data_IF_599270262073
#
_entry.id   IF_599270262073
#
_cell.length_a   1.000
_cell.length_b   1.000
_cell.length_c   1.000
_cell.angle_alpha   90.00
_cell.angle_beta   90.00
_cell.angle_gamma   90.00
#
_symmetry.space_group_name_H-M   'P 1'
#
loop_
_entity.id
_entity.type
_entity.pdbx_description
1 polymer ?
#
# COMPACT_ATOMS: atom_id res chain seq x y z
N UNK A 1 36.39 26.40 -9.32
CA UNK A 1 36.63 25.54 -8.07
C UNK A 1 35.68 24.57 -8.67
N UNK A 2 36.04 23.41 -8.45
CA UNK A 2 35.10 21.89 -8.67
C UNK A 2 34.68 22.13 -7.29
N UNK A 3 32.97 21.99 -7.24
CA UNK A 3 32.29 21.73 -6.16
C UNK A 3 32.03 20.19 -6.31
N UNK A 4 32.27 19.35 -5.28
CA UNK A 4 32.31 18.43 -5.31
C UNK A 4 30.86 17.85 -4.56
N UNK A 5 30.28 17.40 -5.38
CA UNK A 5 28.90 17.40 -5.18
C UNK A 5 29.07 16.16 -4.07
N UNK A 6 27.93 16.61 -3.17
CA UNK A 6 27.87 15.33 -2.00
C UNK A 6 27.70 14.22 -2.59
N UNK A 7 28.01 13.20 -2.81
CA UNK A 7 28.18 11.93 -3.37
C UNK A 7 26.59 11.29 -2.62
N UNK A 8 25.59 10.90 -3.66
CA UNK A 8 24.11 10.92 -4.07
C UNK A 8 23.93 9.58 -2.16
N UNK A 9 23.24 9.79 -1.10
CA UNK A 9 23.66 9.06 -0.22
C UNK A 9 22.88 7.63 -0.63
N UNK A 10 22.85 6.21 -0.64
CA UNK A 10 22.21 5.42 -0.93
C UNK A 10 21.01 5.52 -1.07
N UNK A 11 20.41 4.90 -1.97
CA UNK A 11 18.81 4.94 -2.30
C UNK A 11 18.06 4.26 -1.12
N UNK A 12 18.80 3.28 -0.23
CA UNK A 12 18.18 2.39 0.52
C UNK A 12 18.19 3.15 2.15
N UNK A 13 16.74 3.88 2.38
CA UNK A 13 16.33 4.31 3.85
C UNK A 13 14.93 3.32 3.59
N UNK A 14 15.26 2.35 3.43
CA UNK A 14 14.14 1.42 3.75
C UNK A 14 14.78 0.96 5.44
N UNK A 15 13.47 0.79 6.28
CA UNK A 15 13.70 0.39 7.33
C UNK A 15 14.66 1.57 8.84
N UNK A 16 14.50 2.66 8.17
CA UNK A 16 15.05 3.46 9.95
C UNK A 16 16.55 3.03 10.38
N UNK A 17 16.93 1.77 9.89
CA UNK A 17 18.68 1.74 10.36
C UNK A 17 19.53 2.60 9.57
N UNK A 18 19.97 3.43 9.70
CA UNK A 18 21.35 3.95 9.27
C UNK A 18 22.01 3.23 8.85
N UNK A 19 23.52 3.00 8.10
CA UNK A 19 23.73 2.18 7.61
C UNK A 19 25.29 2.62 9.40
N UNK A 20 25.44 0.87 9.47
CA UNK A 20 26.51 1.59 10.73
C UNK A 20 28.14 1.41 9.97
N UNK A 21 28.27 2.23 9.14
CA UNK A 21 29.31 2.04 8.59
C UNK A 21 29.77 3.10 8.59
N UNK A 22 31.48 3.17 8.83
CA UNK A 22 31.90 4.41 8.70
C UNK A 22 31.77 5.23 7.22
N UNK A 23 31.66 6.70 7.63
CA UNK A 23 31.87 7.71 6.97
C UNK A 23 33.02 8.02 6.52
N UNK A 24 33.60 7.53 4.96
CA UNK A 24 34.33 8.52 4.43
C UNK A 24 33.88 10.06 4.37
N UNK A 25 35.36 10.59 4.23
CA UNK A 25 35.41 12.00 3.87
C UNK A 25 36.81 12.44 3.30
N UNK A 26 36.75 13.03 2.77
CA UNK A 26 37.86 13.61 1.91
C UNK A 26 38.05 15.13 1.91
N UNK A 27 39.03 15.82 2.47
CA UNK A 27 39.07 17.34 2.32
C UNK A 27 40.13 17.53 1.28
N UNK A 28 40.40 18.82 0.36
CA UNK A 28 41.37 18.60 -0.68
C UNK A 28 41.26 20.10 -0.76
N UNK A 29 42.70 20.39 -0.30
CA UNK A 29 43.58 21.86 -0.22
C UNK A 29 44.39 22.02 -1.60
N UNK A 30 44.79 22.23 -2.68
CA UNK A 30 45.20 22.45 -3.73
C UNK A 30 45.68 21.01 -3.91
N UNK A 31 47.22 20.45 -3.94
CA UNK A 31 46.78 19.20 -4.34
C UNK A 31 47.16 18.20 -3.81
N UNK A 32 46.62 18.61 -2.30
CA UNK A 32 46.74 17.77 -1.31
C UNK A 32 45.78 16.85 -0.80
N UNK A 33 45.12 16.14 -0.49
CA UNK A 33 44.04 15.12 -0.01
C UNK A 33 44.12 14.59 1.10
N UNK A 34 43.43 14.56 2.08
CA UNK A 34 43.06 14.10 3.43
C UNK A 34 42.06 13.17 3.65
N UNK A 35 42.11 12.22 3.70
CA UNK A 35 40.94 11.36 3.86
C UNK A 35 40.75 10.76 5.07
N UNK A 36 39.74 10.65 6.03
CA UNK A 36 39.33 10.24 7.36
C UNK A 36 38.51 9.40 7.63
N UNK A 37 37.88 8.79 8.39
CA UNK A 37 36.90 8.03 8.62
C UNK A 37 36.32 8.43 9.71
N UNK A 38 34.81 8.31 10.38
CA UNK A 38 34.27 8.46 11.37
C UNK A 38 32.94 7.26 11.37
N UNK A 39 32.63 6.88 12.70
CA UNK A 39 31.49 6.25 13.07
C UNK A 39 30.35 7.32 12.38
N UNK A 40 29.24 6.76 11.63
CA UNK A 40 27.86 7.46 11.33
C UNK A 40 27.57 7.94 12.37
N UNK A 41 27.37 7.11 13.71
CA UNK A 41 27.09 7.47 14.76
C UNK A 41 27.66 9.07 16.02
N UNK A 42 29.24 8.88 15.26
CA UNK A 42 29.79 9.99 16.02
C UNK A 42 29.82 10.83 15.25
N UNK A 43 29.47 11.36 13.69
CA UNK A 43 29.09 12.28 12.63
C UNK A 43 27.77 12.75 12.75
N UNK A 44 27.10 11.97 13.07
CA UNK A 44 25.46 12.81 13.85
C UNK A 44 25.59 13.87 14.94
N UNK A 45 26.11 12.64 15.77
CA UNK A 45 26.45 13.73 17.19
C UNK A 45 27.66 15.02 17.42
N UNK A 46 28.25 15.14 16.24
CA UNK A 46 28.91 16.85 15.91
C UNK A 46 30.48 16.23 16.45
N UNK A 47 30.51 15.03 16.44
CA UNK A 47 31.93 14.72 17.00
C UNK A 47 33.01 15.10 15.90
N UNK A 48 33.93 15.85 16.38
CA UNK A 48 35.05 16.03 15.38
C UNK A 48 35.81 15.06 15.12
N UNK A 49 36.13 14.42 13.96
CA UNK A 49 37.24 13.74 13.32
C UNK A 49 38.38 14.29 14.49
N UNK A 50 38.83 12.97 14.66
CA UNK A 50 40.44 13.28 14.70
C UNK A 50 41.22 13.80 13.92
N UNK A 51 41.26 14.95 13.80
CA UNK A 51 41.71 15.81 13.12
C UNK A 51 43.13 15.58 13.41
N UNK A 52 44.39 15.07 12.88
CA UNK A 52 45.58 15.29 12.85
C UNK A 52 45.98 16.31 13.23
N UNK A 53 46.44 16.91 14.49
CA UNK A 53 47.01 18.63 14.63
C UNK A 53 47.17 19.01 14.11
N UNK A 54 48.87 18.38 13.48
CA UNK A 54 49.72 18.85 12.58
C UNK A 54 48.69 19.39 11.13
N UNK A 55 47.74 18.89 11.04
CA UNK A 55 47.42 19.53 9.96
C UNK A 55 46.52 20.97 9.97
N UNK A 56 45.42 21.17 10.74
CA UNK A 56 45.38 22.06 11.32
C UNK A 56 46.11 23.04 11.89
N UNK A 57 46.92 23.21 12.17
CA UNK A 57 48.19 24.37 12.66
C UNK A 57 48.72 24.84 11.16
N UNK A 58 48.48 24.50 10.17
CA UNK A 58 49.17 24.95 9.19
C UNK A 58 47.62 25.97 8.20
N UNK A 59 46.51 25.97 8.71
CA UNK A 59 45.46 27.08 8.66
C UNK A 59 45.88 28.49 9.34
N UNK A 60 45.69 29.55 8.39
CA UNK A 60 45.13 30.57 9.25
C UNK A 60 43.48 30.96 9.93
N UNK A 61 43.54 30.59 11.09
CA UNK A 61 43.00 30.46 12.11
C UNK A 61 41.14 30.80 11.55
N UNK A 62 41.25 32.26 11.16
CA UNK A 62 40.03 32.85 10.71
C UNK A 62 39.35 32.39 9.41
N UNK A 63 39.79 31.73 8.54
CA UNK A 63 39.46 31.67 7.42
C UNK A 63 39.00 29.70 7.20
N UNK A 64 39.64 29.09 8.44
CA UNK A 64 39.34 27.83 8.74
C UNK A 64 37.80 27.88 9.34
N UNK A 65 37.63 28.42 10.87
CA UNK A 65 36.79 28.92 11.40
C UNK A 65 35.42 29.01 10.70
N UNK A 66 35.63 30.21 9.90
CA UNK A 66 34.53 30.87 8.68
C UNK A 66 33.81 29.74 7.39
N UNK A 67 35.11 28.89 7.39
CA UNK A 67 34.67 27.39 6.90
C UNK A 67 34.03 26.56 7.40
N UNK A 68 34.41 26.14 8.79
CA UNK A 68 33.64 25.40 9.09
C UNK A 68 32.42 25.82 10.03
N UNK A 69 32.13 26.95 10.11
CA UNK A 69 31.14 27.27 10.77
C UNK A 69 29.69 27.30 9.16
N UNK A 70 30.46 27.77 8.14
CA UNK A 70 30.16 27.72 6.71
C UNK A 70 28.95 26.57 6.69
N UNK A 71 29.63 25.24 7.00
CA UNK A 71 29.48 23.99 6.26
C UNK A 71 28.22 23.21 7.82
N UNK A 72 28.77 24.03 8.87
CA UNK A 72 27.88 23.55 10.05
C UNK A 72 26.14 24.59 9.95
N UNK A 73 26.13 25.55 9.31
CA UNK A 73 25.17 26.06 9.03
C UNK A 73 24.23 25.73 8.04
N UNK A 74 24.83 25.17 6.64
CA UNK A 74 24.73 24.40 5.45
C UNK A 74 23.72 23.28 5.68
N UNK A 75 25.08 21.90 6.87
CA UNK A 75 24.48 20.63 7.31
C UNK A 75 23.05 21.24 8.34
N UNK A 76 22.93 22.29 8.74
CA UNK A 76 21.39 22.35 9.48
C UNK A 76 20.66 22.77 9.08
N UNK A 77 21.13 23.42 8.02
CA UNK A 77 19.53 23.22 6.80
C UNK A 77 18.99 22.48 5.49
N UNK A 78 20.14 21.79 5.84
CA UNK A 78 19.67 20.19 5.26
C UNK A 78 19.02 19.98 5.78
N UNK A 79 19.52 19.04 6.84
CA UNK A 79 18.93 18.58 8.09
C UNK A 79 17.23 18.66 8.48
N UNK A 80 17.43 20.02 8.70
CA UNK A 80 15.71 20.45 8.88
C UNK A 80 15.38 20.23 7.31
N UNK A 81 15.15 21.04 6.64
CA UNK A 81 14.49 19.86 5.49
C UNK A 81 14.67 18.93 4.99
N UNK A 82 15.75 18.05 5.50
CA UNK A 82 15.07 16.08 5.50
C UNK A 82 13.59 16.31 6.96
N UNK A 83 14.24 16.00 7.89
CA UNK A 83 13.03 16.07 8.88
C UNK A 83 11.66 16.87 8.20
N UNK A 84 11.63 17.99 7.82
CA UNK A 84 10.46 18.43 7.17
C UNK A 84 9.89 17.57 5.95
N UNK A 85 10.73 17.00 5.42
CA UNK A 85 10.39 16.26 4.38
C UNK A 85 9.96 14.62 4.74
N UNK A 86 10.62 14.05 5.74
CA UNK A 86 10.19 12.64 6.67
C UNK A 86 8.84 12.79 7.30
N UNK A 87 8.50 14.61 7.69
CA UNK A 87 7.17 14.30 8.46
C UNK A 87 6.04 14.76 7.34
N UNK A 88 6.52 14.77 6.10
CA UNK A 88 5.22 15.32 5.19
C UNK A 88 5.21 13.78 4.51
N UNK A 89 5.91 12.82 4.27
CA UNK A 89 5.65 11.34 3.92
C UNK A 89 4.94 10.89 5.25
N UNK A 90 5.36 10.96 6.37
CA UNK A 90 4.86 10.34 7.76
C UNK A 90 3.60 10.45 7.60
N UNK A 91 2.87 12.34 7.41
CA UNK A 91 1.72 12.48 7.43
C UNK A 91 0.70 11.74 5.76
N UNK A 92 1.41 11.61 5.00
CA UNK A 92 0.76 11.44 3.72
C UNK A 92 1.08 10.05 3.75
N UNK A 93 1.57 8.92 4.43
CA UNK A 93 1.34 7.82 4.69
C UNK A 93 0.41 7.38 5.28
N UNK A 94 -0.22 8.16 6.76
CA UNK A 94 -1.44 8.20 7.27
C UNK A 94 -2.36 8.29 6.64
N UNK A 95 -2.34 9.39 5.65
CA UNK A 95 -3.26 9.48 4.88
C UNK A 95 -3.67 8.50 4.16
N UNK A 96 -2.69 7.63 3.16
CA UNK A 96 -3.00 6.27 2.60
C UNK A 96 -2.98 5.32 3.54
N UNK A 97 -2.37 5.31 4.52
CA UNK A 97 -3.69 4.07 5.34
C UNK A 97 -4.88 4.13 5.61
N UNK A 98 -5.21 5.41 6.49
CA UNK A 98 -6.66 5.52 6.54
C UNK A 98 -7.81 5.11 5.33
N UNK A 99 -6.86 6.03 4.27
CA UNK A 99 -7.96 5.53 2.39
C UNK A 99 -8.16 3.76 2.63
N UNK A 100 -6.50 3.38 2.98
CA UNK A 100 -6.86 1.42 2.70
C UNK A 100 -7.47 0.87 3.84
N UNK A 101 -7.79 1.54 4.82
CA UNK A 101 -8.95 1.16 5.84
C UNK A 101 -10.51 0.96 5.16
N UNK A 102 -10.34 2.16 4.81
CA UNK A 102 -11.70 2.45 4.43
C UNK A 102 -11.93 1.75 2.95
N UNK A 103 -11.22 1.25 2.24
CA UNK A 103 -11.34 0.70 0.82
C UNK A 103 -11.35 -0.62 1.68
N UNK A 104 -10.66 -1.69 2.39
CA UNK A 104 -10.83 -2.28 3.18
C UNK A 104 -12.16 -2.78 3.67
N UNK A 105 -13.06 -1.86 4.39
CA UNK A 105 -14.42 -2.08 5.11
C UNK A 105 -15.44 -2.12 3.97
N UNK A 106 -15.04 -0.87 2.86
CA UNK A 106 -15.93 -1.05 2.00
C UNK A 106 -16.18 -2.70 0.94
N UNK A 107 -14.85 -2.78 0.63
CA UNK A 107 -14.55 -4.72 -0.04
C UNK A 107 -15.40 -5.32 0.69
N UNK A 108 -14.85 -4.90 2.03
CA UNK A 108 -15.33 -6.91 3.10
C UNK A 108 -17.30 -6.14 2.94
N UNK A 109 -17.86 -5.33 2.97
CA UNK A 109 -19.42 -4.80 3.41
C UNK A 109 -19.62 -5.64 1.54
N UNK A 110 -19.45 -5.22 0.70
CA UNK A 110 -19.68 -5.57 -0.66
C UNK A 110 -20.02 -7.37 -0.70
N UNK A 111 -18.70 -7.60 -0.50
CA UNK A 111 -18.51 -9.28 0.03
C UNK A 111 -19.98 -9.68 0.85
N UNK A 112 -19.95 -9.41 1.86
CA UNK A 112 -21.00 -9.78 2.51
C UNK A 112 -22.37 -9.77 1.54
N UNK A 113 -22.75 -8.32 1.14
CA UNK A 113 -23.60 -8.04 0.16
C UNK A 113 -23.64 -9.28 -0.89
N UNK A 114 -23.06 -9.08 -1.48
CA UNK A 114 -22.67 -10.59 -2.79
C UNK A 114 -23.12 -11.92 -2.12
N UNK A 115 -22.35 -12.62 -0.65
CA UNK A 115 -22.80 -13.83 -0.22
C UNK A 115 -24.50 -13.94 0.45
N UNK A 116 -25.17 -12.46 0.51
CA UNK A 116 -26.24 -12.59 0.85
C UNK A 116 -27.54 -12.86 -0.45
N UNK A 117 -26.75 -11.93 -1.52
CA UNK A 117 -27.18 -12.21 -3.11
C UNK A 117 -27.52 -13.25 -3.82
N UNK A 118 -26.50 -13.81 -3.30
CA UNK A 118 -26.21 -15.53 -3.55
C UNK A 118 -27.01 -16.43 -3.10
N UNK A 119 -27.09 -16.59 -1.86
CA UNK A 119 -27.90 -17.13 -0.67
C UNK A 119 -29.28 -16.76 -0.94
N UNK A 120 -29.92 -15.90 -1.82
CA UNK A 120 -31.25 -15.45 -2.26
C UNK A 120 -31.22 -16.02 -3.36
N UNK A 121 -30.36 -15.92 -4.22
CA UNK A 121 -30.51 -16.61 -6.02
C UNK A 121 -31.03 -17.91 -5.66
N UNK A 122 -30.05 -18.51 -4.35
CA UNK A 122 -29.94 -19.60 -4.01
C UNK A 122 -31.72 -20.40 -3.94
N UNK A 123 -32.35 -20.08 -2.90
CA UNK A 123 -33.21 -20.17 -2.70
C UNK A 123 -34.78 -19.67 -3.37
N UNK A 124 -34.67 -18.68 -4.21
CA UNK A 124 -35.27 -18.51 -5.30
C UNK A 124 -35.35 -19.50 -6.73
N UNK A 125 -33.95 -19.61 -6.43
CA UNK A 125 -34.13 -21.06 -7.64
C UNK A 125 -34.71 -22.40 -7.25
N UNK A 126 -34.50 -22.67 -5.73
CA UNK A 126 -35.01 -23.60 -4.83
C UNK A 126 -36.60 -23.97 -5.05
N UNK A 127 -37.14 -22.46 -5.25
CA UNK A 127 -38.28 -21.80 -5.27
C UNK A 127 -39.14 -22.27 -6.24
N UNK A 128 -38.51 -21.83 -7.48
CA UNK A 128 -38.42 -22.13 -8.36
C UNK A 128 -38.49 -23.32 -9.30
N UNK A 129 -37.94 -24.29 -8.78
CA UNK A 129 -37.72 -25.69 -9.08
C UNK A 129 -39.29 -26.38 -8.90
N UNK A 130 -39.68 -26.38 -7.32
CA UNK A 130 -40.57 -26.71 -6.68
C UNK A 130 -41.84 -26.18 -7.36
N UNK A 131 -41.83 -24.66 -7.43
CA UNK A 131 -43.32 -24.69 -9.05
C UNK A 131 -43.37 -24.77 -9.78
N UNK A 132 -42.35 -25.29 -10.63
CA UNK A 132 -42.06 -25.56 -11.78
C UNK A 132 -42.85 -27.45 -11.53
N UNK A 133 -42.84 -27.91 -10.47
CA UNK A 133 -42.85 -29.41 -10.31
C UNK A 133 -44.50 -29.37 -10.01
N UNK A 134 -44.80 -28.17 -9.29
CA UNK A 134 -46.08 -28.40 -8.64
C UNK A 134 -47.02 -28.38 -10.24
N UNK A 135 -46.41 -27.12 -10.69
CA UNK A 135 -47.17 -26.72 -12.37
C UNK A 135 -47.27 -28.14 -12.96
N UNK A 136 -46.48 -28.99 -13.14
CA UNK A 136 -45.84 -29.88 -13.73
C UNK A 136 -47.33 -31.34 -13.76
N UNK A 137 -47.34 -31.63 -12.43
CA UNK A 137 -48.48 -31.95 -11.46
C UNK A 137 -49.65 -31.49 -11.88
N UNK A 138 -49.94 -30.46 -11.60
CA UNK A 138 -51.38 -29.85 -11.92
C UNK A 138 -51.64 -29.76 -13.72
N UNK A 139 -50.75 -29.84 -14.53
CA UNK A 139 -50.78 -30.21 -16.02
C UNK A 139 -51.10 -31.48 -16.70
N UNK A 140 -50.50 -32.65 -15.63
CA UNK A 140 -50.64 -34.04 -16.02
C UNK A 140 -52.03 -34.20 -15.49
N UNK A 141 -52.46 -33.94 -13.47
CA UNK A 141 -54.08 -34.14 -13.26
C UNK A 141 -55.14 -33.04 -14.01
N UNK A 142 -54.82 -31.46 -14.61
CA UNK A 142 -55.51 -31.75 -15.79
C UNK A 142 -55.62 -32.18 -16.92
N UNK A 143 -54.41 -32.64 -17.48
CA UNK A 143 -55.02 -33.50 -18.69
C UNK A 143 -55.50 -35.43 -18.73
N UNK A 144 -55.15 -35.74 -17.57
CA UNK A 144 -56.03 -36.86 -16.79
C UNK A 144 -57.43 -36.67 -16.78
N UNK A 145 -57.74 -35.83 -16.46
CA UNK A 145 -59.32 -35.44 -16.16
C UNK A 145 -59.97 -34.59 -17.06
N UNK A 146 -59.21 -33.91 -18.43
CA UNK A 146 -60.11 -33.79 -19.67
C UNK A 146 -60.07 -35.11 -20.46
N UNK A 147 -59.10 -36.06 -20.41
CA UNK A 147 -59.40 -37.48 -21.35
C UNK A 147 -60.10 -38.14 -20.48
N UNK A 148 -60.34 -38.32 -18.98
CA UNK A 148 -61.50 -38.88 -18.35
C UNK A 148 -63.11 -38.22 -18.80
N UNK A 149 -62.99 -37.19 -18.77
CA UNK A 149 -64.26 -36.47 -19.50
C UNK A 149 -64.39 -36.76 -20.60
N UNK A 150 -63.40 -36.97 -21.79
CA UNK A 150 -63.87 -37.15 -23.04
C UNK A 150 -64.22 -38.55 -23.35
N UNK A 151 -64.02 -39.64 -22.20
CA UNK A 151 -64.42 -40.89 -22.07
C UNK A 151 -65.69 -40.53 -22.05
N UNK A 152 -66.12 -40.29 -21.03
CA UNK A 152 -67.67 -40.17 -20.26
C UNK A 152 -68.20 -39.30 -21.40
N UNK A 153 -67.91 -38.65 -22.11
CA UNK A 153 -68.96 -37.52 -22.96
C UNK A 153 -68.61 -38.77 -23.86
N UNK A 154 -68.01 -39.58 -24.70
CA UNK A 154 -68.22 -40.59 -25.74
C UNK A 154 -68.86 -41.68 -25.10
N UNK A 155 -69.15 -42.50 -24.08
CA UNK A 155 -69.98 -42.99 -23.17
C UNK A 155 -71.48 -43.12 -23.48
N UNK A 156 -71.99 -41.39 -23.34
CA UNK A 156 -72.84 -40.85 -23.39
C UNK A 156 -73.61 -41.16 -24.11
N UNK A 157 -72.54 -40.36 -25.11
CA UNK A 157 -73.16 -40.15 -26.42
C UNK A 157 -73.10 -41.66 -27.40
N UNK A 158 -72.51 -42.93 -26.97
CA UNK A 158 -72.93 -44.36 -27.73
C UNK A 158 -74.53 -44.47 -26.87
N UNK A 159 -74.48 -44.59 -25.66
CA UNK A 159 -75.94 -44.72 -25.11
C UNK A 159 -77.10 -43.91 -25.70
N UNK A 160 -77.02 -42.92 -25.84
CA UNK A 160 -78.16 -41.84 -26.70
C UNK A 160 -78.55 -42.47 -28.05
N UNK A 161 -77.33 -43.00 -28.68
CA UNK A 161 -78.21 -43.50 -29.98
C UNK A 161 -78.44 -44.53 -30.11
N UNK A 162 -78.28 -45.67 -28.94
CA UNK A 162 -79.28 -46.70 -29.25
C UNK A 162 -80.08 -46.73 -28.44
#
# INVERSE_FOLDING_TARGET
MMVVAPAPLPDQVGDGTWPRENVQFSIKKGTAIMHGTLDAKEFLNGATPPLDRSALSRYDDAALDSKLLQASVTASVALREHVRRAEQLRLQKAESDEALRKLVATNTEAIRKMATLEETLRQTNELLKAAQKEKAEAEEAAALAAKSAAEKAEEAQKEAVL
#
